data_IF_702150889058
#
_entry.id   IF_702150889058
#
_cell.length_a   1.000
_cell.length_b   1.000
_cell.length_c   1.000
_cell.angle_alpha   90.00
_cell.angle_beta   90.00
_cell.angle_gamma   90.00
#
_symmetry.space_group_name_H-M   'P 1'
#
loop_
_entity.id
_entity.type
_entity.pdbx_description
1 polymer ?
#
# COMPACT_ATOMS: atom_id res chain seq x y z
N UNK A 1 -9.31 -8.01 14.14
CA UNK A 1 -9.16 -9.11 13.50
C UNK A 1 -7.53 -9.44 13.56
N UNK A 2 -7.56 -10.41 13.86
CA UNK A 2 -5.94 -11.01 13.95
C UNK A 2 -5.51 -11.48 12.19
N UNK A 3 -4.40 -10.74 11.39
CA UNK A 3 -3.71 -10.82 10.40
C UNK A 3 -2.94 -12.36 10.18
N UNK A 4 -2.38 -12.28 11.49
CA UNK A 4 -1.31 -14.08 11.58
C UNK A 4 -2.64 -15.08 11.44
N UNK A 5 -3.94 -15.02 12.00
CA UNK A 5 -4.64 -16.19 12.22
C UNK A 5 -5.78 -16.15 11.31
N UNK A 6 -6.37 -14.79 10.73
CA UNK A 6 -7.48 -14.82 9.82
C UNK A 6 -8.67 -14.86 11.05
N UNK A 7 -8.33 -14.38 12.09
CA UNK A 7 -9.88 -14.49 12.85
C UNK A 7 -10.15 -13.45 13.82
N UNK A 8 -11.21 -13.27 13.87
CA UNK A 8 -12.05 -12.01 14.72
C UNK A 8 -11.53 -12.65 15.87
N UNK A 9 -10.81 -11.71 16.57
CA UNK A 9 -10.91 -11.85 18.38
C UNK A 9 -11.87 -11.00 18.52
N UNK A 10 -12.53 -11.14 20.39
CA UNK A 10 -13.03 -9.98 20.94
C UNK A 10 -12.16 -8.92 21.42
N UNK A 11 -12.37 -8.56 21.30
CA UNK A 11 -11.84 -6.65 21.43
C UNK A 11 -12.30 -6.17 22.82
N UNK A 12 -11.62 -5.03 23.43
CA UNK A 12 -11.50 -4.34 24.60
C UNK A 12 -12.98 -3.24 23.61
N UNK A 13 -14.03 -3.24 24.96
CA UNK A 13 -14.82 -2.26 24.26
C UNK A 13 -14.11 -0.88 25.24
N UNK A 14 -14.55 0.19 24.40
CA UNK A 14 -13.71 1.61 24.89
C UNK A 14 -14.93 2.62 24.97
N UNK A 15 -15.02 3.35 25.87
CA UNK A 15 -15.87 4.24 25.61
C UNK A 15 -15.02 5.66 25.15
N UNK A 16 -15.03 6.34 24.28
CA UNK A 16 -14.45 7.45 23.78
C UNK A 16 -14.28 8.93 25.14
N UNK A 17 -13.84 9.45 26.10
CA UNK A 17 -14.50 10.95 26.77
C UNK A 17 -15.56 11.54 25.42
N UNK A 18 -16.19 12.41 26.58
CA UNK A 18 -17.43 13.60 25.58
C UNK A 18 -16.08 14.39 24.60
N UNK A 19 -15.35 14.51 24.20
CA UNK A 19 -15.10 15.18 23.15
C UNK A 19 -13.64 14.53 22.45
N UNK A 20 -14.02 12.90 22.63
CA UNK A 20 -12.74 12.14 22.46
C UNK A 20 -13.13 11.84 20.60
N UNK A 21 -11.71 11.81 19.83
CA UNK A 21 -11.71 11.75 18.30
C UNK A 21 -11.58 10.34 18.34
N UNK A 22 -12.38 9.47 17.22
CA UNK A 22 -12.61 8.10 17.43
C UNK A 22 -12.15 8.18 15.39
N UNK A 23 -10.68 7.46 15.60
CA UNK A 23 -9.71 7.10 14.63
C UNK A 23 -10.29 6.10 14.01
N UNK A 24 -11.10 5.82 12.57
CA UNK A 24 -11.36 4.86 11.84
C UNK A 24 -10.36 4.72 10.63
N UNK A 25 -9.70 3.61 10.57
CA UNK A 25 -8.76 3.04 9.59
C UNK A 25 -9.44 1.83 8.57
N UNK A 26 -9.60 1.73 6.94
CA UNK A 26 -9.50 0.66 6.66
C UNK A 26 -10.13 0.88 5.47
N UNK A 27 -9.92 -0.05 4.44
CA UNK A 27 -10.15 -0.20 2.76
C UNK A 27 -11.58 0.54 2.04
N UNK A 28 -12.83 0.05 3.57
CA UNK A 28 -13.77 0.68 3.45
C UNK A 28 -14.25 1.99 4.55
N UNK A 29 -13.79 2.58 4.73
CA UNK A 29 -14.06 3.77 5.99
C UNK A 29 -14.72 4.75 4.81
N UNK A 30 -14.52 5.08 3.26
CA UNK A 30 -15.14 6.19 2.87
C UNK A 30 -16.47 6.10 2.64
N UNK A 31 -16.73 4.54 2.44
CA UNK A 31 -18.12 3.74 2.48
C UNK A 31 -19.14 4.66 3.47
N UNK A 32 -20.30 5.42 2.97
CA UNK A 32 -21.36 6.16 3.72
C UNK A 32 -22.25 4.93 4.49
N UNK A 33 -22.40 3.53 3.95
CA UNK A 33 -22.78 2.46 4.25
C UNK A 33 -22.21 2.26 5.62
N UNK A 34 -21.22 1.81 5.78
CA UNK A 34 -20.59 1.67 6.74
C UNK A 34 -21.04 2.40 7.95
N UNK A 35 -21.02 3.75 7.72
CA UNK A 35 -21.20 4.84 9.01
C UNK A 35 -22.69 5.55 9.30
N UNK A 36 -23.68 4.93 8.24
CA UNK A 36 -24.76 5.52 8.15
C UNK A 36 -25.76 6.20 8.72
N UNK A 37 -25.71 5.29 10.69
CA UNK A 37 -25.75 6.42 11.79
C UNK A 37 -25.15 7.49 12.34
N UNK A 38 -24.03 7.68 11.94
CA UNK A 38 -23.31 8.85 12.16
C UNK A 38 -23.85 10.28 11.52
N UNK A 39 -24.27 11.30 11.75
CA UNK A 39 -24.25 12.51 11.13
C UNK A 39 -23.44 12.58 10.16
N UNK A 40 -23.03 13.02 8.68
CA UNK A 40 -21.78 13.55 8.14
C UNK A 40 -21.02 15.18 8.54
N UNK A 41 -21.54 15.82 9.31
CA UNK A 41 -21.40 16.87 9.87
C UNK A 41 -20.21 16.73 10.75
N UNK A 42 -20.45 15.43 11.92
CA UNK A 42 -19.01 15.22 12.44
C UNK A 42 -18.32 13.88 12.23
N UNK A 43 -17.88 14.04 10.65
CA UNK A 43 -16.86 12.91 9.92
C UNK A 43 -15.96 14.03 9.44
N UNK A 44 -14.91 13.60 9.29
CA UNK A 44 -14.00 14.10 8.78
C UNK A 44 -13.09 12.74 7.76
N UNK A 45 -13.19 12.44 6.50
CA UNK A 45 -13.00 11.45 5.91
C UNK A 45 -11.21 11.71 5.46
N UNK A 46 -10.25 11.21 5.09
CA UNK A 46 -9.19 10.97 4.69
C UNK A 46 -9.07 10.16 3.79
N UNK A 47 -8.79 10.50 2.57
CA UNK A 47 -8.19 9.43 1.53
C UNK A 47 -6.92 9.49 1.53
N UNK A 48 -6.46 8.15 1.89
CA UNK A 48 -4.45 7.56 1.58
C UNK A 48 -4.52 7.39 0.00
N UNK A 49 -3.88 8.06 -1.42
CA UNK A 49 -3.57 7.18 -2.28
C UNK A 49 -2.32 7.53 -2.61
N UNK A 50 -1.25 6.86 -3.93
CA UNK A 50 -0.17 6.85 -3.75
C UNK A 50 -0.06 7.12 -5.47
N UNK A 51 -0.68 7.87 -5.83
CA UNK A 51 -0.64 8.36 -7.23
C UNK A 51 0.77 8.75 -7.83
N UNK A 52 1.60 8.17 -8.50
CA UNK A 52 3.05 8.29 -9.05
C UNK A 52 3.09 8.89 -10.35
N UNK A 53 3.22 10.32 -10.05
CA UNK A 53 3.70 11.70 -10.87
C UNK A 53 4.50 11.59 -12.03
N UNK A 54 5.47 10.07 -11.57
CA UNK A 54 6.65 10.38 -12.51
C UNK A 54 6.26 10.01 -14.32
N UNK A 55 6.88 9.72 -15.03
CA UNK A 55 6.73 9.65 -16.48
C UNK A 55 8.48 8.79 -16.76
N UNK A 56 8.31 7.81 -17.36
CA UNK A 56 9.51 7.06 -17.80
C UNK A 56 10.64 7.98 -18.85
N UNK A 57 9.40 8.28 -19.96
CA UNK A 57 9.69 9.63 -21.05
C UNK A 57 8.07 10.01 -21.03
N UNK A 58 8.31 11.08 -22.25
CA UNK A 58 7.59 11.89 -22.80
C UNK A 58 5.58 11.37 -22.98
N UNK A 59 5.87 10.02 -23.42
CA UNK A 59 4.77 9.12 -23.19
C UNK A 59 4.61 7.50 -22.72
N UNK A 60 5.38 7.54 -22.19
CA UNK A 60 5.64 6.26 -21.20
C UNK A 60 5.28 6.64 -19.29
N UNK A 61 4.12 6.42 -18.86
CA UNK A 61 3.76 7.11 -17.62
C UNK A 61 4.40 5.59 -16.44
N UNK A 62 5.03 6.11 -15.26
CA UNK A 62 4.76 5.12 -14.36
C UNK A 62 3.33 4.95 -13.56
N UNK A 63 3.04 3.41 -13.88
CA UNK A 63 1.71 2.93 -13.75
C UNK A 63 1.69 2.95 -11.72
N UNK A 64 0.79 4.20 -11.23
CA UNK A 64 0.28 3.90 -9.48
C UNK A 64 0.25 2.27 -9.49
N UNK A 65 -0.22 1.24 -9.97
CA UNK A 65 -0.44 0.24 -10.06
C UNK A 65 0.82 -0.59 -9.45
N UNK A 66 2.21 -0.15 -10.35
CA UNK A 66 3.76 -1.06 -10.26
C UNK A 66 3.69 -0.05 -8.99
N UNK A 67 3.46 0.69 -8.49
CA UNK A 67 4.35 1.59 -7.36
C UNK A 67 3.82 1.22 -6.13
N UNK A 68 2.18 0.79 -6.15
CA UNK A 68 1.04 0.34 -5.01
C UNK A 68 1.66 -1.70 -4.97
N UNK A 69 2.10 -1.87 -6.16
CA UNK A 69 2.50 -3.68 -6.24
C UNK A 69 3.90 -3.76 -4.96
N UNK A 70 4.62 -2.64 -6.04
CA UNK A 70 6.20 -2.53 -4.99
C UNK A 70 6.13 -2.59 -3.42
N UNK A 71 5.46 -1.31 -3.30
CA UNK A 71 5.04 -1.28 -1.47
C UNK A 71 4.35 -2.54 -0.74
N UNK A 72 3.61 -3.31 -1.54
CA UNK A 72 2.78 -4.59 -1.10
C UNK A 72 3.93 -5.44 -0.90
N UNK A 73 4.49 -5.89 -2.08
CA UNK A 73 6.17 -6.83 -1.71
C UNK A 73 6.57 -6.71 -0.69
N UNK A 74 7.43 -5.81 -0.24
CA UNK A 74 8.18 -5.51 0.30
C UNK A 74 7.98 -5.43 1.91
N UNK A 75 6.23 -4.96 2.04
CA UNK A 75 5.51 -5.01 3.33
C UNK A 75 5.23 -6.38 3.62
N UNK A 76 4.97 -7.28 2.60
CA UNK A 76 4.37 -8.71 2.81
C UNK A 76 5.25 -9.28 3.22
N UNK A 77 6.50 -9.07 2.18
CA UNK A 77 7.39 -10.02 2.39
C UNK A 77 8.19 -9.82 3.61
N UNK A 78 8.55 -8.61 4.35
CA UNK A 78 9.49 -8.31 5.27
C UNK A 78 9.08 -8.43 6.79
N UNK A 79 7.16 -8.00 6.83
CA UNK A 79 6.29 -8.16 8.15
C UNK A 79 5.38 -9.08 7.98
N UNK A 80 5.23 -9.99 7.40
CA UNK A 80 3.71 -11.09 7.18
C UNK A 80 4.55 -12.74 7.07
N UNK A 81 5.52 -12.65 6.74
CA UNK A 81 6.30 -13.70 5.89
C UNK A 81 5.35 -14.98 5.17
N UNK A 82 4.84 -14.17 4.26
CA UNK A 82 4.03 -14.16 3.08
C UNK A 82 5.37 -14.94 2.09
N UNK A 83 4.79 -16.00 1.42
CA UNK A 83 5.06 -16.19 0.46
C UNK A 83 4.82 -15.34 -0.70
N UNK A 84 6.20 -14.91 -1.59
CA UNK A 84 5.79 -13.80 -2.67
C UNK A 84 4.88 -13.92 -3.50
N UNK A 85 4.93 -15.67 -4.12
CA UNK A 85 3.90 -15.81 -5.04
C UNK A 85 2.35 -15.68 -4.55
N UNK A 86 1.82 -15.52 -3.22
CA UNK A 86 0.40 -15.47 -2.96
C UNK A 86 0.39 -13.70 -3.69
N UNK A 87 1.02 -12.78 -3.15
CA UNK A 87 1.20 -11.04 -3.24
C UNK A 87 0.83 -11.15 -5.04
N UNK A 88 1.32 -11.90 -5.65
CA UNK A 88 1.15 -11.74 -7.32
C UNK A 88 0.14 -12.31 -7.62
N UNK A 89 -0.21 -13.25 -7.32
CA UNK A 89 -1.53 -13.75 -7.83
C UNK A 89 -2.80 -13.45 -7.15
N UNK A 90 -2.49 -12.98 -6.10
CA UNK A 90 -4.00 -11.92 -5.39
C UNK A 90 -4.32 -10.34 -6.16
N UNK A 91 -2.79 -10.41 -7.34
CA UNK A 91 -3.33 -8.75 -7.05
C UNK A 91 -4.12 -8.39 -8.42
N UNK A 92 -5.14 -9.44 -9.15
CA UNK A 92 -6.20 -8.85 -9.87
C UNK A 92 -7.62 -8.62 -8.92
N UNK A 93 -7.59 -9.64 -7.84
CA UNK A 93 -8.73 -9.58 -7.30
C UNK A 93 -8.62 -8.78 -6.48
N UNK A 94 -7.27 -8.08 -5.71
CA UNK A 94 -7.24 -6.72 -5.14
C UNK A 94 -7.75 -5.50 -6.13
N UNK A 95 -7.02 -5.28 -6.89
CA UNK A 95 -7.83 -4.52 -7.73
C UNK A 95 -9.17 -4.64 -8.11
N UNK A 96 -9.42 -5.46 -8.56
CA UNK A 96 -11.53 -5.61 -8.84
C UNK A 96 -12.26 -5.14 -7.59
N UNK A 97 -11.25 -5.66 -6.31
CA UNK A 97 -11.68 -5.42 -5.39
C UNK A 97 -11.70 -3.70 -4.97
N UNK A 98 -10.47 -2.93 -5.25
CA UNK A 98 -10.50 -1.47 -5.65
C UNK A 98 -11.12 -0.79 -6.16
N UNK A 99 -11.60 -1.33 -7.68
CA UNK A 99 -12.86 -0.69 -8.34
C UNK A 99 -13.93 -0.93 -7.98
N UNK A 100 -14.58 -1.91 -6.91
CA UNK A 100 -15.47 -1.94 -6.64
C UNK A 100 -15.86 -1.27 -5.48
N UNK A 101 -14.92 -1.21 -4.37
CA UNK A 101 -15.38 -0.68 -3.13
C UNK A 101 -14.64 0.51 -2.19
N UNK A 102 -13.41 0.94 -3.33
CA UNK A 102 -12.36 2.30 -2.88
C UNK A 102 -13.14 3.11 -3.64
N UNK A 103 -12.22 2.69 -5.11
CA UNK A 103 -12.37 4.23 -6.00
C UNK A 103 -13.74 4.73 -6.05
N UNK A 104 -14.96 4.12 -6.23
CA UNK A 104 -16.25 5.03 -6.40
C UNK A 104 -16.72 6.06 -5.44
N UNK A 105 -15.89 5.74 -3.79
CA UNK A 105 -15.88 6.47 -3.12
C UNK A 105 -14.89 7.62 -2.80
N UNK A 106 -13.77 7.52 -3.42
CA UNK A 106 -12.41 8.23 -3.26
C UNK A 106 -13.09 10.29 -3.24
N UNK A 107 -14.23 10.36 -3.83
CA UNK A 107 -14.83 11.55 -4.05
C UNK A 107 -15.77 12.35 -3.08
N UNK A 108 -15.94 11.03 -2.30
CA UNK A 108 -16.35 11.27 -0.53
C UNK A 108 -15.35 11.66 0.44
N UNK A 109 -14.77 12.00 0.02
CA UNK A 109 -13.36 12.19 0.88
C UNK A 109 -13.47 14.14 1.13
N UNK A 110 -13.30 14.28 2.44
CA UNK A 110 -13.15 15.85 2.28
C UNK A 110 -11.11 16.33 2.15
N UNK A 111 -10.59 15.59 2.03
CA UNK A 111 -9.16 15.44 2.14
C UNK A 111 -8.65 14.38 1.30
N UNK A 112 -7.58 14.71 0.26
CA UNK A 112 -6.66 13.77 0.01
C UNK A 112 -5.15 13.70 -0.05
N UNK A 113 -4.65 12.82 0.52
CA UNK A 113 -3.55 12.49 0.43
C UNK A 113 -2.59 11.88 -0.43
N UNK A 114 -1.62 12.49 -1.15
CA UNK A 114 -1.11 11.54 -1.83
C UNK A 114 0.47 11.20 -0.95
N UNK A 115 0.80 9.87 -0.76
CA UNK A 115 1.40 9.13 0.11
C UNK A 115 2.59 8.69 -1.22
N UNK A 116 2.58 9.30 -2.42
CA UNK A 116 3.96 8.86 -3.32
C UNK A 116 4.97 9.43 -3.19
N UNK A 117 6.23 8.52 -3.21
CA UNK A 117 7.69 8.94 -3.41
C UNK A 117 8.43 9.10 -4.46
N UNK A 118 8.48 10.24 -4.97
CA UNK A 118 9.35 10.26 -6.62
C UNK A 118 10.62 9.27 -6.32
N UNK A 119 11.12 9.08 -5.60
CA UNK A 119 12.44 8.91 -5.37
C UNK A 119 12.44 6.90 -4.95
N UNK A 120 10.62 6.50 -4.34
CA UNK A 120 10.69 5.18 -3.89
C UNK A 120 11.03 3.77 -4.83
N UNK A 121 10.63 4.28 -6.07
CA UNK A 121 11.51 2.83 -6.97
C UNK A 121 12.71 2.43 -7.06
N UNK A 122 13.38 3.56 -6.95
CA UNK A 122 15.27 3.52 -7.15
C UNK A 122 15.51 2.81 -5.03
N UNK A 123 14.73 3.11 -4.31
CA UNK A 123 14.91 2.42 -3.25
C UNK A 123 14.49 0.91 -2.83
N UNK A 124 12.96 0.82 -3.14
CA UNK A 124 12.72 -0.15 -3.45
C UNK A 124 12.87 -1.34 -4.27
N UNK A 125 13.83 -1.18 -5.27
CA UNK A 125 14.76 -2.39 -6.23
C UNK A 125 15.07 -2.85 -5.20
N UNK A 126 15.98 -2.23 -4.31
CA UNK A 126 17.21 -3.13 -3.58
C UNK A 126 16.17 -4.64 -2.67
N UNK A 127 15.34 -4.49 -2.53
CA UNK A 127 13.82 -5.10 -1.79
C UNK A 127 13.63 -5.83 -2.45
N UNK A 128 12.97 -5.48 -3.57
CA UNK A 128 12.01 -5.96 -4.42
C UNK A 128 12.72 -7.02 -5.28
N UNK A 129 13.90 -6.62 -5.89
CA UNK A 129 14.71 -7.77 -6.98
C UNK A 129 15.13 -8.89 -6.26
N UNK A 130 15.33 -9.01 -5.19
CA UNK A 130 16.05 -10.11 -4.66
C UNK A 130 15.02 -11.47 -4.89
N UNK A 131 13.45 -10.90 -4.20
CA UNK A 131 12.64 -11.64 -3.96
C UNK A 131 12.07 -11.98 -5.55
N UNK A 132 11.36 -11.44 -6.74
CA UNK A 132 11.37 -11.11 -7.38
C UNK A 132 12.11 -12.76 -8.35
N UNK A 133 13.58 -12.40 -8.25
CA UNK A 133 14.04 -13.47 -8.87
C UNK A 133 14.08 -14.37 -8.76
N UNK A 134 13.62 -14.35 -7.18
CA UNK A 134 13.44 -16.46 -6.84
C UNK A 134 12.12 -16.87 -7.19
N UNK A 135 11.30 -16.31 -8.38
CA UNK A 135 10.29 -16.93 -9.05
C UNK A 135 10.92 -17.41 -10.41
N UNK A 136 10.15 -18.91 -10.93
CA UNK A 136 10.79 -19.60 -11.58
C UNK A 136 10.35 -19.79 -12.82
N UNK A 137 10.69 -19.76 -14.16
CA UNK A 137 9.93 -19.82 -15.33
C UNK A 137 8.98 -20.38 -15.54
N UNK A 138 8.75 -21.60 -14.90
CA UNK A 138 7.54 -22.37 -14.24
C UNK A 138 6.14 -22.05 -13.76
N UNK A 139 6.61 -20.75 -13.09
CA UNK A 139 5.64 -20.41 -12.64
C UNK A 139 4.82 -19.12 -12.80
N UNK A 140 3.02 -19.29 -13.18
CA UNK A 140 2.69 -18.50 -13.65
C UNK A 140 2.51 -17.20 -13.32
N UNK A 141 3.10 -16.90 -12.43
CA UNK A 141 3.74 -15.32 -12.25
C UNK A 141 4.58 -15.07 -12.70
N UNK A 142 5.57 -15.57 -13.44
CA UNK A 142 6.93 -15.22 -13.84
C UNK A 142 6.77 -14.36 -15.11
N UNK A 143 5.88 -14.19 -15.49
CA UNK A 143 5.95 -13.28 -16.68
C UNK A 143 5.44 -11.44 -16.34
N UNK A 144 5.07 -11.74 -14.82
CA UNK A 144 4.77 -10.28 -14.61
C UNK A 144 5.91 -10.36 -13.31
N UNK A 145 6.56 -10.81 -12.77
CA UNK A 145 7.56 -10.64 -11.96
C UNK A 145 8.93 -9.88 -13.11
N UNK A 146 9.19 -10.94 -14.30
CA UNK A 146 9.95 -10.31 -15.29
C UNK A 146 9.97 -8.63 -15.25
N UNK A 147 8.35 -8.67 -15.78
CA UNK A 147 8.49 -7.27 -15.89
C UNK A 147 8.11 -6.30 -15.13
N UNK A 148 8.01 -6.62 -13.71
CA UNK A 148 8.34 -5.72 -12.54
C UNK A 148 9.53 -5.55 -12.88
N UNK A 149 10.91 -6.38 -12.54
CA UNK A 149 12.04 -6.55 -12.85
C UNK A 149 12.86 -5.30 -13.69
N UNK A 150 12.32 -5.76 -15.40
CA UNK A 150 12.81 -4.73 -16.03
C UNK A 150 12.31 -3.25 -15.90
N UNK A 151 11.22 -3.19 -14.85
CA UNK A 151 10.40 -1.51 -14.71
C UNK A 151 11.35 -1.09 -13.28
N UNK A 152 12.03 -2.43 -12.83
CA UNK A 152 12.81 -1.51 -11.72
C UNK A 152 14.23 -1.60 -12.41
N UNK A 153 14.41 -2.04 -13.50
CA UNK A 153 15.78 -1.74 -14.12
C UNK A 153 16.02 -0.50 -14.76
N UNK A 154 14.71 0.13 -15.13
CA UNK A 154 15.08 1.62 -15.60
C UNK A 154 15.32 3.06 -14.54
N UNK A 155 15.69 2.01 -12.89
CA UNK A 155 16.30 3.23 -11.98
C UNK A 155 17.33 2.88 -11.51
N UNK A 156 18.44 3.43 -10.85
CA UNK A 156 19.26 3.46 -9.90
C UNK A 156 19.12 3.42 -9.06
N UNK A 157 20.02 2.34 -8.62
CA UNK A 157 19.39 1.59 -6.51
C UNK A 157 20.26 2.69 -6.01
N UNK A 158 19.45 3.36 -5.13
CA UNK A 158 20.17 3.74 -4.16
C UNK A 158 20.11 3.42 -2.61
N UNK A 159 20.62 4.15 -1.89
CA UNK A 159 20.60 3.68 -0.60
C UNK A 159 20.17 3.87 0.42
N UNK A 160 19.43 3.11 1.13
CA UNK A 160 18.16 3.08 1.90
C UNK A 160 18.44 4.42 3.19
N UNK A 161 19.93 4.48 3.37
CA UNK A 161 20.49 5.37 4.74
C UNK A 161 20.27 7.12 4.48
N UNK A 162 20.22 6.86 2.75
CA UNK A 162 19.64 8.37 2.46
C UNK A 162 18.09 8.94 2.78
N UNK A 163 17.31 7.87 3.01
CA UNK A 163 16.15 8.03 3.30
C UNK A 163 15.86 9.13 4.29
N UNK A 164 14.94 9.72 4.27
CA UNK A 164 14.80 10.39 6.14
C UNK A 164 14.21 9.34 7.29
N UNK A 165 14.00 9.28 8.40
CA UNK A 165 13.81 9.00 9.53
C UNK A 165 12.47 8.70 9.90
N UNK A 166 12.05 10.03 9.25
CA UNK A 166 10.69 10.32 9.27
C UNK A 166 10.14 10.14 7.70
N UNK A 167 10.13 9.51 6.67
CA UNK A 167 9.80 9.11 5.64
C UNK A 167 8.72 8.36 5.72
N UNK A 168 7.93 7.94 5.23
CA UNK A 168 6.41 7.25 4.92
C UNK A 168 7.32 5.85 4.55
N UNK A 169 8.07 5.72 3.64
CA UNK A 169 9.16 5.28 3.33
C UNK A 169 9.20 3.73 4.20
N UNK A 170 9.64 4.78 5.27
CA UNK A 170 10.17 3.58 6.79
C UNK A 170 9.24 2.42 7.37
N UNK A 171 8.17 2.61 6.91
CA UNK A 171 7.02 1.88 7.05
C UNK A 171 7.76 0.59 6.48
N UNK A 172 7.97 0.71 5.29
CA UNK A 172 8.48 -1.05 4.35
C UNK A 172 9.78 -0.82 4.63
N UNK A 173 11.18 -0.23 4.59
CA UNK A 173 12.05 -0.35 5.07
C UNK A 173 12.51 -0.67 5.84
N UNK A 174 12.23 -0.10 7.42
CA UNK A 174 12.36 0.48 8.20
C UNK A 174 13.39 1.11 8.68
N UNK A 175 13.75 1.37 10.05
CA UNK A 175 14.48 2.60 10.73
C UNK A 175 13.62 3.86 11.01
N UNK A 176 12.21 3.60 11.22
CA UNK A 176 11.53 4.96 11.32
C UNK A 176 12.08 5.29 12.46
N UNK A 177 12.23 6.62 12.82
CA UNK A 177 11.91 7.43 13.82
C UNK A 177 10.23 7.22 14.80
N UNK A 178 9.36 6.91 13.94
CA UNK A 178 8.36 6.48 14.82
C UNK A 178 8.37 5.28 15.71
N UNK A 179 8.01 5.48 16.74
CA UNK A 179 7.62 4.15 17.79
C UNK A 179 5.96 3.42 17.97
N UNK A 180 5.62 2.68 17.13
CA UNK A 180 4.34 1.62 17.18
C UNK A 180 4.12 0.68 17.56
#
# INVERSE_FOLDING_TARGET
FNFLTGRRNKGKVIVPPKDGVILLEGIHCLNEAFTYKIPKSIKFKIYISALTQLNIDDHNRISTTDTRMLRRIVRDTHFRGYKIRNVLQHWSSVRIGEEKNIYPYQEEADEMFNSALIYEPAILKKFCLPILKRIKKSNPEYEEAKRLIDFLNLFYGFNERSVPSNSILREFIGSSSFVY
#
